data_IF_362330236756
#
_entry.id   IF_362330236756
#
_cell.length_a   1.000
_cell.length_b   1.000
_cell.length_c   1.000
_cell.angle_alpha   90.00
_cell.angle_beta   90.00
_cell.angle_gamma   90.00
#
_symmetry.space_group_name_H-M   'P 1'
#
loop_
_entity.id
_entity.type
_entity.pdbx_description
1 polymer ?
#
# COMPACT_ATOMS: atom_id res chain seq x y z
N UNK A 1 -5.98 -26.35 -10.51
CA UNK A 1 -5.19 -25.56 -9.15
C UNK A 1 -6.00 -25.26 -8.13
N UNK A 2 -5.42 -25.62 -6.80
CA UNK A 2 -6.76 -25.89 -5.99
C UNK A 2 -6.68 -23.86 -5.50
N UNK A 3 -8.06 -23.81 -5.70
CA UNK A 3 -8.41 -22.64 -5.28
C UNK A 3 -8.23 -22.20 -3.77
N UNK A 4 -7.01 -21.08 -3.42
CA UNK A 4 -7.26 -20.29 -1.97
C UNK A 4 -7.97 -19.55 -2.40
N UNK A 5 -9.02 -19.79 -1.66
CA UNK A 5 -10.26 -18.69 -1.30
C UNK A 5 -9.12 -17.29 -0.89
N UNK A 6 -8.83 -16.91 -2.29
CA UNK A 6 -8.23 -15.24 -1.59
C UNK A 6 -9.09 -14.19 -0.67
N UNK A 7 -10.49 -14.48 -0.70
CA UNK A 7 -11.49 -13.95 0.21
C UNK A 7 -11.58 -14.31 1.60
N UNK A 8 -10.18 -15.32 2.09
CA UNK A 8 -10.64 -15.68 3.53
C UNK A 8 -9.75 -14.29 4.25
N UNK A 9 -10.86 -13.09 4.42
CA UNK A 9 -9.94 -12.51 5.37
C UNK A 9 -9.06 -13.01 6.64
N UNK A 10 -9.61 -13.86 7.30
CA UNK A 10 -8.87 -14.50 8.80
C UNK A 10 -8.14 -15.62 8.37
N UNK A 11 -7.48 -15.68 7.19
CA UNK A 11 -5.99 -16.26 6.75
C UNK A 11 -5.18 -15.28 6.30
N UNK A 12 -5.80 -14.08 6.09
CA UNK A 12 -5.03 -12.65 6.01
C UNK A 12 -4.33 -12.29 6.96
N UNK A 13 -5.71 -12.12 7.86
CA UNK A 13 -5.17 -11.20 9.20
C UNK A 13 -4.47 -12.39 10.00
N UNK A 14 -4.89 -13.51 10.01
CA UNK A 14 -3.62 -14.43 10.36
C UNK A 14 -2.04 -14.01 10.27
N UNK A 15 -2.35 -14.37 9.06
CA UNK A 15 -1.10 -13.90 8.43
C UNK A 15 -0.50 -12.19 8.92
N UNK A 16 -0.94 -11.38 8.78
CA UNK A 16 -0.47 -9.94 9.36
C UNK A 16 -0.09 -10.29 10.40
N UNK A 17 -0.80 -10.86 11.76
CA UNK A 17 -0.05 -11.29 12.98
C UNK A 17 0.97 -12.31 13.37
N UNK A 18 1.23 -13.24 12.50
CA UNK A 18 2.04 -14.12 12.43
C UNK A 18 3.24 -13.86 11.82
N UNK A 19 3.29 -13.01 10.58
CA UNK A 19 4.93 -12.57 10.00
C UNK A 19 5.60 -11.77 11.05
N UNK A 20 5.06 -10.97 12.20
CA UNK A 20 6.16 -10.13 12.84
C UNK A 20 7.09 -11.28 13.96
N UNK A 21 5.89 -11.94 14.11
CA UNK A 21 5.91 -13.26 15.71
C UNK A 21 7.42 -13.45 14.95
N UNK A 22 6.80 -14.91 13.37
CA UNK A 22 7.91 -15.39 13.27
C UNK A 22 9.33 -14.85 12.98
N UNK A 23 9.61 -13.83 12.27
CA UNK A 23 10.27 -12.99 11.72
C UNK A 23 11.62 -12.88 13.32
N UNK A 24 10.31 -12.48 14.24
CA UNK A 24 11.51 -12.31 15.67
C UNK A 24 11.79 -13.57 16.32
N UNK A 25 10.93 -13.72 16.27
CA UNK A 25 11.70 -15.32 16.97
C UNK A 25 12.60 -16.27 16.38
N UNK A 26 12.76 -16.24 14.94
CA UNK A 26 13.33 -16.90 14.03
C UNK A 26 15.02 -15.96 13.98
N UNK A 27 15.21 -14.72 14.90
CA UNK A 27 16.01 -13.79 14.59
C UNK A 27 16.06 -13.23 13.28
N UNK A 28 16.06 -12.91 12.43
CA UNK A 28 15.75 -12.61 11.48
C UNK A 28 16.49 -11.70 10.92
N UNK A 29 17.47 -11.43 10.17
CA UNK A 29 18.42 -10.50 9.57
C UNK A 29 17.39 -9.35 8.66
N UNK A 30 17.70 -8.43 8.61
CA UNK A 30 17.45 -6.91 7.79
C UNK A 30 17.23 -7.95 6.55
N UNK A 31 18.38 -8.27 5.95
CA UNK A 31 18.48 -8.72 4.37
C UNK A 31 17.34 -10.10 4.49
N UNK A 32 17.02 -10.85 5.30
CA UNK A 32 16.12 -12.21 5.57
C UNK A 32 14.39 -11.47 5.28
N UNK A 33 14.70 -10.24 6.16
CA UNK A 33 12.83 -9.64 6.58
C UNK A 33 13.00 -8.94 5.22
N UNK A 34 13.97 -7.97 4.26
CA UNK A 34 13.77 -7.48 2.61
C UNK A 34 13.15 -8.39 1.94
N UNK A 35 13.57 -9.26 1.88
CA UNK A 35 13.50 -10.93 1.01
C UNK A 35 12.55 -11.51 0.91
N UNK A 36 12.02 -11.38 2.71
CA UNK A 36 11.06 -11.85 3.00
C UNK A 36 9.54 -11.05 2.87
N UNK A 37 9.79 -9.59 2.77
CA UNK A 37 9.00 -8.42 2.10
C UNK A 37 8.64 -8.60 0.81
N UNK A 38 9.81 -8.35 -0.11
CA UNK A 38 9.99 -8.67 -1.27
C UNK A 38 8.48 -9.30 -2.13
N UNK A 39 8.68 -10.96 -1.51
CA UNK A 39 8.18 -11.99 -1.85
C UNK A 39 6.45 -11.53 -1.18
N UNK A 40 6.47 -10.88 0.09
CA UNK A 40 5.21 -10.75 0.20
C UNK A 40 4.38 -9.58 -0.86
N UNK A 41 5.22 -8.79 -1.22
CA UNK A 41 4.66 -7.66 -2.05
C UNK A 41 4.35 -8.45 -3.46
N UNK A 42 5.33 -9.41 -4.22
CA UNK A 42 4.90 -9.84 -5.42
C UNK A 42 3.67 -10.61 -5.20
N UNK A 43 3.66 -11.15 -3.82
CA UNK A 43 2.22 -12.09 -3.57
C UNK A 43 0.87 -11.30 -4.01
N UNK A 44 1.08 -10.00 -3.19
CA UNK A 44 0.14 -9.42 -3.05
C UNK A 44 -0.61 -8.30 -4.36
N UNK A 45 0.59 -8.24 -5.62
CA UNK A 45 0.24 -7.77 -6.33
C UNK A 45 -0.31 -8.80 -7.22
N UNK A 46 -0.04 -9.96 -7.17
CA UNK A 46 -1.21 -10.88 -8.51
C UNK A 46 -1.96 -11.22 -7.46
N UNK A 47 -2.31 -11.48 -6.00
CA UNK A 47 -4.16 -10.99 -5.27
C UNK A 47 -4.52 -10.22 -6.13
N UNK A 48 -3.99 -9.01 -5.80
CA UNK A 48 -4.88 -8.17 -6.29
C UNK A 48 -5.01 -7.42 -7.84
N UNK A 49 -4.10 -8.43 -8.97
CA UNK A 49 -4.64 -8.15 -10.11
C UNK A 49 -5.90 -9.94 -10.37
N UNK A 50 -5.65 -10.48 -9.88
CA UNK A 50 -6.48 -11.73 -9.59
C UNK A 50 -8.22 -11.20 -9.24
N UNK A 51 -8.26 -10.50 -7.98
CA UNK A 51 -9.44 -10.02 -7.26
C UNK A 51 -9.23 -8.87 -7.13
N UNK A 52 -8.99 -7.36 -8.06
CA UNK A 52 -9.29 -6.02 -7.41
C UNK A 52 -10.60 -5.93 -6.62
N UNK A 53 -11.57 -5.78 -6.23
CA UNK A 53 -12.54 -6.28 -5.69
C UNK A 53 -12.88 -6.52 -4.32
N UNK A 54 -11.57 -7.42 -3.94
CA UNK A 54 -11.47 -8.21 -2.79
C UNK A 54 -11.08 -6.88 -1.90
N UNK A 55 -11.99 -6.71 -0.76
CA UNK A 55 -11.68 -5.95 0.25
C UNK A 55 -10.29 -6.95 1.14
N UNK A 56 -10.65 -8.42 1.36
CA UNK A 56 -9.41 -8.91 2.05
C UNK A 56 -7.87 -8.69 1.91
N UNK A 57 -8.09 -8.79 0.62
CA UNK A 57 -6.36 -8.30 -0.17
C UNK A 57 -6.20 -7.08 -0.43
N UNK A 58 -6.95 -6.17 -0.50
CA UNK A 58 -6.95 -4.80 0.20
C UNK A 58 -6.43 -4.63 1.62
N UNK A 59 -6.92 -5.18 2.36
CA UNK A 59 -6.71 -4.49 3.94
C UNK A 59 -5.53 -5.38 4.17
N UNK A 60 -5.10 -6.61 3.49
CA UNK A 60 -3.59 -7.14 4.02
C UNK A 60 -2.41 -6.21 3.37
N UNK A 61 -2.79 -5.86 2.03
CA UNK A 61 -1.54 -5.04 1.12
C UNK A 61 -1.87 -3.80 1.96
N UNK A 62 -3.04 -2.91 2.24
CA UNK A 62 -2.86 -1.74 3.71
C UNK A 62 -1.78 -1.95 4.75
N UNK A 63 -1.98 -3.33 5.12
CA UNK A 63 -1.14 -3.33 6.45
C UNK A 63 0.31 -3.43 5.96
N UNK A 64 0.40 -4.19 5.16
CA UNK A 64 1.97 -4.92 4.58
C UNK A 64 2.61 -3.11 4.24
N UNK A 65 2.04 -2.48 3.50
CA UNK A 65 2.79 -1.02 3.22
C UNK A 65 2.16 -0.26 4.27
N UNK A 66 1.68 0.01 5.27
CA UNK A 66 1.94 0.86 6.23
C UNK A 66 2.90 0.26 7.38
N UNK A 67 2.91 -0.73 7.53
CA UNK A 67 4.08 -1.90 8.06
C UNK A 67 5.51 -1.56 7.66
N UNK A 68 5.52 -1.62 6.11
CA UNK A 68 7.24 -1.27 5.86
C UNK A 68 7.27 0.35 5.57
N UNK A 69 6.70 0.91 5.10
CA UNK A 69 6.80 2.44 4.72
C UNK A 69 6.02 3.71 5.63
N UNK A 70 5.78 3.36 6.21
CA UNK A 70 5.11 4.38 7.72
C UNK A 70 6.34 5.43 7.58
N UNK A 71 6.42 6.36 7.76
CA UNK A 71 6.97 7.43 8.29
C UNK A 71 6.79 7.63 10.10
N UNK A 72 5.75 7.12 10.48
CA UNK A 72 5.31 7.37 12.13
C UNK A 72 5.28 6.06 12.35
N UNK A 73 6.32 5.45 13.07
CA UNK A 73 6.09 4.18 14.06
C UNK A 73 4.55 4.12 15.24
N UNK A 74 3.74 3.25 14.34
CA UNK A 74 2.26 3.28 14.93
C UNK A 74 2.11 2.45 16.09
N UNK A 75 3.24 1.45 16.08
CA UNK A 75 3.39 0.50 17.06
C UNK A 75 4.07 0.70 18.24
N UNK A 76 3.78 1.04 19.48
CA UNK A 76 4.54 0.73 20.67
C UNK A 76 5.79 -0.56 20.81
N UNK A 77 5.67 -1.14 19.96
CA UNK A 77 6.70 -2.47 19.98
C UNK A 77 8.01 -1.83 19.58
N UNK A 78 8.85 -2.39 20.59
CA UNK A 78 10.37 -1.58 20.58
C UNK A 78 11.25 -1.80 19.54
N UNK A 79 10.88 -2.22 17.59
CA UNK A 79 11.39 -2.23 16.69
C UNK A 79 10.66 -2.32 15.50
N UNK A 80 10.48 -1.86 14.24
CA UNK A 80 9.75 -2.04 12.99
C UNK A 80 9.80 -3.29 12.93
N UNK A 81 8.67 -4.28 12.40
CA UNK A 81 9.26 -5.41 11.72
C UNK A 81 10.02 -5.39 10.16
N UNK A 82 9.89 -4.66 9.42
CA UNK A 82 10.88 -3.74 8.16
C UNK A 82 11.64 -3.03 8.59
N UNK A 83 12.63 -2.75 7.95
CA UNK A 83 13.19 -1.71 8.49
C UNK A 83 14.03 -1.53 7.04
N UNK A 84 13.46 -0.29 6.62
CA UNK A 84 13.69 0.35 5.29
C UNK A 84 14.28 1.62 5.09
N UNK A 85 15.02 1.78 4.35
CA UNK A 85 15.45 3.50 4.22
C UNK A 85 14.44 4.58 3.23
N UNK A 86 14.20 5.71 3.56
CA UNK A 86 13.49 6.35 2.75
C UNK A 86 13.22 6.10 1.31
N UNK A 87 14.74 5.94 0.60
CA UNK A 87 14.85 5.66 -0.72
C UNK A 87 13.84 4.21 -1.35
N UNK A 88 14.92 3.07 0.00
CA UNK A 88 14.02 2.01 -0.54
C UNK A 88 12.01 2.18 -0.36
N UNK A 89 11.61 3.07 0.48
CA UNK A 89 10.45 3.01 0.51
C UNK A 89 9.78 3.73 -0.61
N UNK A 90 10.36 4.77 -0.80
CA UNK A 90 9.60 5.82 -2.19
C UNK A 90 9.85 4.56 -3.14
N UNK A 91 11.00 4.25 -3.84
CA UNK A 91 11.13 2.61 -4.45
C UNK A 91 10.00 1.67 -4.52
N UNK A 92 9.62 1.57 -3.57
CA UNK A 92 8.75 0.01 -3.17
C UNK A 92 7.32 1.01 -3.58
N UNK A 93 7.03 2.13 -3.00
CA UNK A 93 5.91 2.52 -3.09
C UNK A 93 5.22 3.31 -4.49
N UNK A 94 6.81 3.50 -5.46
CA UNK A 94 6.34 3.85 -6.93
C UNK A 94 6.00 3.04 -7.30
N UNK A 95 6.99 1.75 -7.25
CA UNK A 95 6.17 0.59 -8.24
C UNK A 95 5.50 0.17 -7.61
N UNK A 96 4.46 0.43 -6.51
CA UNK A 96 3.27 -0.22 -6.15
C UNK A 96 2.22 0.71 -6.86
N UNK A 97 2.48 1.80 -6.89
CA UNK A 97 1.59 3.03 -8.16
C UNK A 97 1.58 2.65 -9.38
N UNK A 98 2.78 2.22 -9.95
CA UNK A 98 3.00 2.13 -11.45
C UNK A 98 2.07 0.85 -11.44
N UNK A 99 2.39 -0.43 -11.16
CA UNK A 99 1.35 -1.66 -11.23
C UNK A 99 -0.01 -0.86 -11.15
N UNK A 100 -0.89 -0.39 -10.59
CA UNK A 100 -1.90 -0.53 -9.89
C UNK A 100 -2.15 0.91 -10.87
N UNK A 101 -1.19 1.59 -11.40
CA UNK A 101 -2.09 2.37 -12.76
C UNK A 101 -2.72 1.58 -13.92
N UNK A 102 -1.66 0.78 -14.16
CA UNK A 102 -1.61 -0.48 -15.31
C UNK A 102 -2.66 -1.29 -14.98
N UNK A 103 -3.32 -1.55 -13.87
CA UNK A 103 -4.70 -2.46 -13.69
C UNK A 103 -5.71 -1.53 -13.27
N UNK A 104 -5.38 -0.04 -13.01
CA UNK A 104 -6.82 0.98 -12.81
C UNK A 104 -6.73 1.20 -14.74
N UNK A 105 -6.04 1.21 -15.61
CA UNK A 105 -6.72 1.09 -16.92
C UNK A 105 -7.35 0.13 -17.25
N UNK A 106 -7.35 -1.09 -16.99
CA UNK A 106 -8.00 -2.07 -16.92
C UNK A 106 -9.44 -2.14 -15.92
N UNK A 107 -9.82 -2.05 -15.10
CA UNK A 107 -10.50 -1.56 -14.22
C UNK A 107 -10.62 -0.48 -13.42
N UNK A 108 -11.20 0.51 -14.22
CA UNK A 108 -11.06 2.14 -13.98
C UNK A 108 -12.14 2.54 -13.07
N UNK A 109 -13.06 1.60 -12.75
CA UNK A 109 -13.70 2.33 -11.66
C UNK A 109 -14.32 1.56 -10.50
N UNK A 110 -13.13 0.97 -10.44
CA UNK A 110 -11.97 0.03 -9.26
C UNK A 110 -12.27 0.35 -7.91
N UNK A 111 -13.19 1.04 -7.11
CA UNK A 111 -12.95 1.98 -5.92
C UNK A 111 -12.30 1.27 -4.75
N UNK A 112 -11.52 0.24 -4.78
CA UNK A 112 -10.66 -0.03 -3.65
C UNK A 112 -9.35 0.17 -4.18
N UNK A 113 -8.87 -0.35 -5.63
CA UNK A 113 -7.96 -0.02 -5.96
C UNK A 113 -7.46 1.70 -6.29
N UNK A 114 -8.47 2.65 -6.34
CA UNK A 114 -8.47 3.99 -6.26
C UNK A 114 -8.39 4.40 -5.22
N UNK A 115 -8.13 4.10 -3.63
CA UNK A 115 -8.46 3.72 -2.63
C UNK A 115 -7.21 3.75 -1.72
N UNK A 116 -6.56 2.68 -2.61
CA UNK A 116 -5.65 2.27 -1.86
C UNK A 116 -4.65 3.25 -2.49
N UNK A 117 -4.57 3.82 -3.83
CA UNK A 117 -3.91 4.22 -4.86
C UNK A 117 -3.65 5.87 -3.91
N UNK A 118 -4.76 6.32 -3.77
CA UNK A 118 -4.76 7.35 -2.63
C UNK A 118 -3.40 7.46 -1.58
N UNK A 119 -3.97 6.01 -1.02
CA UNK A 119 -3.21 5.75 0.31
C UNK A 119 -1.81 6.00 0.33
N UNK A 120 -1.64 4.89 -1.22
CA UNK A 120 0.06 4.54 -1.38
C UNK A 120 0.48 6.17 -2.03
N UNK A 121 -0.15 6.82 -2.44
CA UNK A 121 0.18 8.31 -2.54
C UNK A 121 0.67 9.43 -1.34
N UNK A 122 -0.25 9.19 -0.40
CA UNK A 122 -0.22 9.38 0.63
C UNK A 122 0.71 9.06 2.09
N UNK A 123 1.34 7.74 1.75
CA UNK A 123 2.76 7.25 2.46
C UNK A 123 3.86 8.05 1.76
N UNK A 124 3.56 8.09 0.25
CA UNK A 124 4.83 8.49 -0.32
C UNK A 124 4.94 10.01 0.15
N UNK A 125 3.97 10.79 0.27
CA UNK A 125 4.37 11.87 0.83
C UNK A 125 4.28 12.51 2.09
N UNK A 126 4.20 11.45 2.92
CA UNK A 126 4.61 12.01 4.20
C UNK A 126 6.02 11.11 4.41
N UNK A 127 6.59 10.94 3.59
CA UNK A 127 8.13 10.72 3.45
C UNK A 127 8.67 11.89 3.58
N UNK A 128 10.37 12.40 4.41
CA UNK A 128 10.81 13.09 4.13
C UNK A 128 11.64 13.12 2.97
N UNK A 129 11.53 14.20 2.44
CA UNK A 129 12.40 14.63 1.34
C UNK A 129 14.13 14.47 1.48
N UNK A 130 15.23 13.51 0.45
CA UNK A 130 15.76 13.04 0.86
C UNK A 130 16.86 13.69 -0.13
N UNK A 131 18.36 13.81 0.10
CA UNK A 131 19.16 14.52 -1.17
C UNK A 131 18.70 13.80 -2.68
N UNK A 132 18.44 12.19 -2.06
CA UNK A 132 18.54 11.16 -2.94
C UNK A 132 17.53 10.72 -3.93
N UNK A 133 16.26 11.68 -3.32
CA UNK A 133 14.73 11.63 -3.60
C UNK A 133 15.01 12.66 -4.84
N UNK A 134 15.56 13.61 -5.25
CA UNK A 134 15.11 14.81 -6.71
C UNK A 134 14.55 14.22 -7.84
N UNK A 135 14.93 13.12 -8.27
CA UNK A 135 14.30 12.65 -9.72
C UNK A 135 13.06 11.79 -9.14
N UNK A 136 12.43 11.75 -7.75
CA UNK A 136 10.73 11.71 -7.19
C UNK A 136 9.22 12.69 -8.22
N UNK A 137 9.05 12.95 -8.93
CA UNK A 137 7.81 13.56 -9.33
C UNK A 137 6.87 13.95 -8.45
N UNK A 138 6.86 14.63 -7.23
CA UNK A 138 5.86 14.53 -6.33
C UNK A 138 4.15 15.27 -6.12
N UNK A 139 5.09 16.17 -7.21
CA UNK A 139 4.23 17.15 -8.21
C UNK A 139 2.81 15.81 -9.19
N UNK A 140 3.78 15.13 -9.35
CA UNK A 140 2.39 14.40 -10.63
C UNK A 140 2.15 13.90 -9.83
N UNK A 141 2.70 12.77 -8.47
CA UNK A 141 1.54 11.80 -7.44
C UNK A 141 0.42 12.95 -7.28
N UNK A 142 0.41 14.48 -6.88
CA UNK A 142 0.03 15.47 -6.38
C UNK A 142 -1.55 14.97 -7.07
N UNK A 143 -0.95 15.44 -8.36
CA UNK A 143 -2.30 15.78 -9.19
C UNK A 143 -2.91 14.50 -9.88
N UNK A 144 -1.95 13.46 -9.70
CA UNK A 144 -3.02 11.70 -9.68
C UNK A 144 -3.73 11.63 -9.13
N UNK A 145 -3.13 11.95 -7.42
CA UNK A 145 -4.29 11.73 -6.40
C UNK A 145 -5.41 12.53 -6.05
N UNK A 146 -5.43 13.62 -7.02
CA UNK A 146 -6.48 14.87 -7.23
C UNK A 146 -7.68 14.20 -8.30
N UNK A 147 -7.18 13.49 -9.51
CA UNK A 147 -7.85 13.06 -10.23
C UNK A 147 -8.46 11.55 -9.93
N UNK A 148 -7.81 11.10 -8.91
CA UNK A 148 -8.26 9.54 -8.44
C UNK A 148 -9.12 9.79 -7.46
N UNK A 149 -9.38 11.06 -6.47
CA UNK A 149 -10.23 11.35 -5.54
C UNK A 149 -11.48 12.04 -6.42
N UNK A 150 -11.70 13.03 -7.70
CA UNK A 150 -12.53 12.71 -8.75
C UNK A 150 -13.51 11.64 -9.04
N UNK A 151 -12.57 10.90 -9.04
CA UNK A 151 -13.14 9.16 -9.71
C UNK A 151 -14.14 8.69 -8.27
N UNK A 152 -13.26 8.86 -7.59
CA UNK A 152 -13.84 8.27 -5.92
C UNK A 152 -15.35 8.91 -6.12
N UNK A 153 -15.10 10.21 -6.33
CA UNK A 153 -16.54 10.96 -5.84
C UNK A 153 -17.65 10.01 -6.92
N UNK A 154 -17.70 9.92 -7.94
CA UNK A 154 -18.39 9.49 -8.99
C UNK A 154 -19.02 7.75 -8.61
N UNK A 155 -17.68 6.75 -8.36
CA UNK A 155 -17.65 5.62 -8.20
C UNK A 155 -18.21 5.38 -6.66
N UNK A 156 -18.17 5.95 -5.68
CA UNK A 156 -18.60 5.68 -4.22
C UNK A 156 -19.20 7.06 -3.49
N UNK A 157 -20.71 7.64 -4.47
CA UNK A 157 -21.07 8.89 -4.15
C UNK A 157 -21.19 8.94 -2.61
N UNK A 158 -21.50 7.87 -1.70
CA UNK A 158 -22.24 7.30 -0.72
C UNK A 158 -20.87 8.01 0.48
N UNK A 159 -19.91 8.25 -0.28
CA UNK A 159 -18.67 8.44 0.58
C UNK A 159 -17.65 9.90 0.31
N UNK A 160 -18.87 10.64 -0.60
CA UNK A 160 -18.45 11.73 -1.63
C UNK A 160 -17.82 12.87 -0.52
N UNK A 161 -18.59 13.19 0.24
CA UNK A 161 -18.00 13.91 1.53
C UNK A 161 -16.54 13.91 2.57
N UNK A 162 -16.39 12.36 2.59
CA UNK A 162 -15.23 12.19 2.90
C UNK A 162 -13.80 12.55 1.88
N UNK A 163 -14.41 11.80 0.36
CA UNK A 163 -13.49 12.20 -0.61
C UNK A 163 -12.84 13.87 -0.69
N UNK A 164 -13.95 15.06 -0.83
CA UNK A 164 -14.43 16.03 -0.47
C UNK A 164 -13.49 16.55 0.49
N UNK A 165 -13.24 16.38 1.42
CA UNK A 165 -12.70 16.38 2.91
C UNK A 165 -11.22 16.48 2.25
N UNK A 166 -10.76 15.31 1.91
CA UNK A 166 -9.78 14.72 1.39
C UNK A 166 -8.71 15.71 0.40
N UNK A 167 -9.48 15.97 -0.75
CA UNK A 167 -9.03 16.79 -1.81
C UNK A 167 -8.84 18.00 -1.48
N UNK A 168 -9.62 18.81 -0.79
CA UNK A 168 -9.39 20.24 0.11
C UNK A 168 -8.28 19.90 0.91
N UNK A 169 -7.69 19.31 1.83
CA UNK A 169 -5.98 19.14 2.46
C UNK A 169 -5.21 18.77 1.49
N UNK A 170 -5.38 18.17 0.36
CA UNK A 170 -4.33 17.86 -0.87
C UNK A 170 -3.74 19.47 -1.14
N UNK A 171 -5.01 20.05 -1.24
CA UNK A 171 -4.59 21.17 -2.38
C UNK A 171 -3.82 22.34 -1.64
#
# INVERSE_FOLDING_TARGET
>A
MYGKDLSNFSAWHNRSKLIPRVLSERGATIEERRTFLDGELGEMQTAVYTDPYDQSIQLYNHWLLLESCSSKQTTSTTSPVFSLTNSQKSETLLRTLEWMRELLDEEPDCRLLLEEMIFVGSLLRDLDETEEEEDVDRDEVKRDMQSWLEKLMEVDPMRGGRWREMQEKLM
#
